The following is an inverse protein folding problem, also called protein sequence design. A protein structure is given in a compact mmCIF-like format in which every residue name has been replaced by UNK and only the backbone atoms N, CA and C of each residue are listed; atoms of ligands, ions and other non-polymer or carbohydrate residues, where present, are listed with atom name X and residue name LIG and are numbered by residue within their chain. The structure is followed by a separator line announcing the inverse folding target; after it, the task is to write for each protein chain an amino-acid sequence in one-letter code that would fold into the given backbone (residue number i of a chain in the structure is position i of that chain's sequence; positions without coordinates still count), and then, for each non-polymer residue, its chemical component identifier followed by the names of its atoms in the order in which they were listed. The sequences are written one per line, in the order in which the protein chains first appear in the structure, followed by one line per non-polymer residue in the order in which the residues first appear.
data_IF_954865585379
#
_entry.id   IF_954865585379
#
_cell.length_a   1.000
_cell.length_b   1.000
_cell.length_c   1.000
_cell.angle_alpha   90.00
_cell.angle_beta   90.00
_cell.angle_gamma   90.00
#
_symmetry.space_group_name_H-M   'P 1'
#
loop_
_entity.id
_entity.type
_entity.pdbx_description
1 polymer ?
#
# COMPACT_ATOMS: atom_id res chain seq x y z
N UNK A 1 34.41 -8.07 34.02
CA UNK A 1 34.33 -6.37 33.81
C UNK A 1 33.03 -5.69 34.03
N UNK A 2 32.48 -5.03 34.86
CA UNK A 2 31.31 -4.32 34.82
C UNK A 2 31.33 -3.24 34.13
N UNK A 3 30.38 -3.55 33.21
CA UNK A 3 29.74 -2.40 32.64
C UNK A 3 30.02 -0.93 33.04
N UNK A 4 30.16 0.26 32.66
CA UNK A 4 29.53 1.46 33.11
C UNK A 4 28.24 2.08 33.31
N UNK A 5 27.19 2.29 33.53
CA UNK A 5 26.03 2.52 33.27
C UNK A 5 25.92 3.72 32.70
N UNK A 6 25.54 3.77 31.09
CA UNK A 6 25.71 5.09 30.26
C UNK A 6 24.86 5.95 30.48
N UNK A 7 25.23 6.68 31.01
CA UNK A 7 24.68 8.02 31.40
C UNK A 7 23.17 8.59 30.18
N UNK A 8 22.20 8.35 30.59
CA UNK A 8 20.70 9.29 29.93
C UNK A 8 21.36 10.03 29.32
N UNK A 9 22.02 11.20 29.49
CA UNK A 9 22.61 12.23 28.42
C UNK A 9 23.07 11.55 27.04
N UNK A 10 23.91 10.79 27.49
CA UNK A 10 24.75 9.87 26.38
C UNK A 10 23.41 9.17 25.35
N UNK A 11 22.46 8.46 25.85
CA UNK A 11 21.39 7.91 25.13
C UNK A 11 20.55 8.76 24.42
N UNK A 12 20.24 9.93 25.10
CA UNK A 12 19.71 11.24 24.44
C UNK A 12 20.42 11.33 23.17
N UNK A 13 21.87 12.06 23.48
CA UNK A 13 22.94 12.18 22.82
C UNK A 13 22.87 11.23 21.37
N UNK A 14 23.04 9.80 21.33
CA UNK A 14 23.32 8.72 20.14
C UNK A 14 21.69 9.04 19.24
N UNK A 15 20.96 8.84 20.07
CA UNK A 15 19.41 8.99 19.32
C UNK A 15 19.04 10.16 18.99
N UNK A 16 19.43 11.41 18.73
CA UNK A 16 19.70 12.18 17.97
C UNK A 16 20.29 12.47 16.99
N UNK A 17 21.47 11.83 17.12
CA UNK A 17 22.64 11.70 15.96
C UNK A 17 22.47 10.62 14.69
N UNK A 18 22.47 11.46 13.58
CA UNK A 18 22.33 10.75 12.47
C UNK A 18 23.70 9.30 11.62
N UNK A 19 22.84 8.50 11.84
CA UNK A 19 23.73 7.19 11.64
C UNK A 19 23.87 7.12 10.52
N UNK A 20 25.53 6.79 9.66
CA UNK A 20 25.63 6.10 8.32
C UNK A 20 24.53 4.73 8.04
N UNK A 21 24.51 3.92 9.05
CA UNK A 21 23.71 2.67 8.72
C UNK A 21 22.37 2.80 8.47
N UNK A 22 21.88 4.13 8.98
CA UNK A 22 20.50 4.55 8.65
C UNK A 22 20.53 5.38 7.66
N UNK A 23 21.34 5.62 6.71
CA UNK A 23 21.64 6.36 5.47
C UNK A 23 21.40 7.76 5.84
N UNK A 24 21.70 8.24 7.61
CA UNK A 24 21.76 9.55 7.39
C UNK A 24 20.10 9.87 8.19
N UNK A 25 19.97 9.24 9.03
CA UNK A 25 18.67 9.37 10.05
C UNK A 25 19.36 8.80 11.25
N UNK A 26 18.58 9.56 12.33
CA UNK A 26 19.00 9.24 13.26
C UNK A 26 17.81 8.02 14.17
N UNK A 27 18.10 7.55 15.02
CA UNK A 27 17.84 5.81 15.91
C UNK A 27 16.40 6.24 16.36
N UNK A 28 16.15 8.09 16.63
CA UNK A 28 14.14 8.47 16.81
C UNK A 28 13.84 8.37 15.01
N UNK A 29 14.71 8.97 14.24
CA UNK A 29 13.67 9.20 12.97
C UNK A 29 13.35 7.37 12.42
N UNK A 30 14.74 6.47 12.28
CA UNK A 30 13.76 5.53 12.12
C UNK A 30 13.06 4.98 12.51
N UNK A 31 12.78 4.73 14.20
CA UNK A 31 11.82 4.54 15.18
C UNK A 31 10.21 5.18 14.99
N UNK A 32 10.37 6.54 14.09
CA UNK A 32 8.87 6.76 13.60
C UNK A 32 8.89 6.06 12.47
N UNK A 33 9.70 5.77 11.52
CA UNK A 33 9.46 4.96 10.09
C UNK A 33 8.98 3.75 10.50
N UNK A 34 9.07 3.41 11.41
CA UNK A 34 8.94 1.96 11.51
C UNK A 34 7.68 1.40 11.96
N UNK A 35 7.58 3.04 13.08
CA UNK A 35 6.28 2.47 14.16
C UNK A 35 4.86 3.63 13.66
N UNK A 36 5.50 4.76 13.25
CA UNK A 36 4.55 5.77 13.31
C UNK A 36 4.86 6.86 12.12
N UNK A 37 4.66 5.90 10.49
CA UNK A 37 5.09 6.61 9.41
C UNK A 37 3.79 7.43 8.63
N UNK A 38 4.25 8.33 8.37
CA UNK A 38 2.86 9.45 7.66
C UNK A 38 3.09 10.71 8.82
N UNK A 39 3.17 9.87 10.13
CA UNK A 39 2.68 11.52 11.28
C UNK A 39 3.32 12.35 10.81
N UNK A 40 2.73 13.67 11.65
CA UNK A 40 3.52 14.46 11.27
C UNK A 40 5.05 15.02 11.93
N UNK A 41 5.56 13.71 12.73
CA UNK A 41 6.90 14.40 13.37
C UNK A 41 7.56 13.07 12.92
N UNK A 42 7.49 12.31 11.44
CA UNK A 42 7.91 11.33 10.45
C UNK A 42 8.90 11.99 9.24
N UNK A 43 9.99 11.69 9.19
CA UNK A 43 10.57 12.06 7.89
C UNK A 43 10.14 11.47 6.26
N UNK A 44 8.91 11.28 6.30
CA UNK A 44 8.24 10.62 5.57
C UNK A 44 6.68 11.24 5.35
N UNK A 45 6.27 12.10 4.67
CA UNK A 45 5.00 12.40 5.05
C UNK A 45 4.37 12.40 3.95
N UNK A 46 2.75 11.97 3.72
CA UNK A 46 2.00 12.81 2.79
C UNK A 46 1.99 13.97 2.59
N UNK A 47 1.83 14.19 1.50
CA UNK A 47 1.41 15.84 0.60
C UNK A 47 0.12 16.18 0.80
N UNK A 48 -0.54 17.34 2.11
CA UNK A 48 -1.61 17.66 1.79
C UNK A 48 -2.42 18.20 0.28
N UNK A 49 -1.70 18.62 -0.11
CA UNK A 49 -2.41 18.77 -1.55
C UNK A 49 -1.34 18.28 -2.29
N UNK A 50 -2.06 17.08 -3.25
CA UNK A 50 -1.31 16.60 -4.29
C UNK A 50 -2.14 16.42 -5.45
N UNK A 51 -1.62 17.35 -6.88
CA UNK A 51 -2.29 17.78 -7.82
C UNK A 51 -2.72 16.42 -8.39
N UNK A 52 -3.98 16.39 -9.38
CA UNK A 52 -4.46 15.27 -9.82
C UNK A 52 -4.07 14.34 -11.36
N UNK A 53 -3.06 15.20 -11.78
CA UNK A 53 -1.89 14.66 -12.69
C UNK A 53 -0.75 13.47 -11.68
N UNK A 54 -0.60 13.97 -10.96
CA UNK A 54 0.45 13.24 -9.85
C UNK A 54 -0.96 12.00 -9.53
N UNK A 55 -1.89 11.97 -9.09
CA UNK A 55 -2.53 10.85 -8.32
C UNK A 55 -2.80 9.75 -9.65
N UNK A 56 -3.10 10.44 -10.93
CA UNK A 56 -3.36 9.75 -11.88
C UNK A 56 -2.11 8.65 -12.62
N UNK A 57 -0.64 9.31 -12.27
CA UNK A 57 -0.05 8.23 -11.99
C UNK A 57 0.49 7.30 -10.61
N UNK A 58 -0.63 7.18 -10.43
CA UNK A 58 -0.67 6.34 -8.71
C UNK A 58 -1.96 4.76 -9.35
N UNK A 59 -0.91 3.31 -9.90
CA UNK A 59 -1.94 2.56 -10.67
C UNK A 59 -3.28 1.89 -9.96
N UNK A 60 -2.48 1.61 -8.46
CA UNK A 60 -3.64 1.20 -7.56
C UNK A 60 -4.76 2.28 -7.10
N UNK A 61 -4.72 3.28 -7.41
CA UNK A 61 -5.41 4.48 -6.73
C UNK A 61 -6.32 4.04 -7.93
N UNK A 62 -5.71 4.40 -9.34
CA UNK A 62 -6.80 4.12 -10.48
C UNK A 62 -7.72 3.10 -10.71
N UNK A 63 -6.94 1.97 -10.13
CA UNK A 63 -7.88 0.94 -10.32
C UNK A 63 -8.86 0.38 -8.82
N UNK A 64 -8.07 0.72 -7.54
CA UNK A 64 -9.68 1.87 -6.56
C UNK A 64 -10.47 2.35 -7.34
N UNK A 65 -10.58 3.63 -7.84
CA UNK A 65 -11.37 4.61 -8.62
C UNK A 65 -12.13 3.89 -9.28
N UNK A 66 -12.17 3.02 -10.20
CA UNK A 66 -12.39 2.15 -10.99
C UNK A 66 -13.21 1.11 -10.84
N UNK A 67 -12.92 0.41 -9.59
CA UNK A 67 -13.62 -0.50 -8.69
C UNK A 67 -14.62 -0.22 -7.92
N UNK A 68 -14.51 1.51 -7.37
CA UNK A 68 -15.89 1.88 -6.87
C UNK A 68 -16.60 2.04 -7.45
N UNK A 69 -16.60 2.62 -9.18
CA UNK A 69 -16.87 2.92 -10.07
C UNK A 69 -18.19 1.68 -10.31
N UNK A 70 -17.39 0.24 -10.72
CA UNK A 70 -17.83 -0.88 -11.13
C UNK A 70 -18.72 -0.98 -9.96
N UNK A 71 -18.24 -0.72 -8.60
CA UNK A 71 -19.49 -1.52 -7.26
C UNK A 71 -20.86 -0.16 -7.77
N UNK A 72 -20.82 1.21 -7.85
CA UNK A 72 -21.64 1.89 -7.40
C UNK A 72 -22.54 1.72 -9.08
N UNK A 73 -22.04 1.30 -10.20
CA UNK A 73 -22.81 0.87 -11.08
C UNK A 73 -23.94 -0.47 -11.32
N UNK A 74 -23.39 -1.64 -10.20
CA UNK A 74 -23.62 -2.84 -10.00
C UNK A 74 -24.53 -2.88 -9.15
N UNK A 75 -24.54 -2.08 -7.90
CA UNK A 75 -25.00 -2.10 -6.39
C UNK A 75 -26.80 -2.97 -6.57
N UNK A 76 -26.14 -4.05 -5.90
CA UNK A 76 -25.23 -5.12 -5.47
C UNK A 76 -24.54 -5.60 -6.55
N UNK A 77 -23.30 -6.04 -6.50
CA UNK A 77 -22.90 -6.66 -7.18
C UNK A 77 -22.24 -8.31 -6.70
N UNK A 78 -23.17 -9.11 -7.24
CA UNK A 78 -22.96 -10.30 -6.50
C UNK A 78 -21.99 -11.23 -6.97
N UNK A 79 -21.21 -11.85 -5.78
CA UNK A 79 -20.06 -12.93 -5.75
C UNK A 79 -20.17 -13.62 -6.46
N UNK A 80 -19.18 -14.85 -6.78
CA UNK A 80 -19.44 -16.19 -6.85
C UNK A 80 -19.32 -17.28 -5.36
N UNK A 81 -19.86 -18.12 -5.46
CA UNK A 81 -20.04 -18.89 -4.60
C UNK A 81 -18.47 -18.96 -3.21
N UNK A 82 -17.62 -19.02 -4.17
CA UNK A 82 -16.54 -18.97 -3.34
C UNK A 82 -15.92 -17.86 -2.63
N UNK A 83 -16.93 -16.52 -3.15
CA UNK A 83 -16.65 -15.06 -2.68
C UNK A 83 -15.75 -13.90 -3.35
N UNK A 84 -15.62 -14.83 -4.50
CA UNK A 84 -14.21 -14.19 -5.80
C UNK A 84 -15.53 -13.10 -6.79
N UNK A 85 -14.87 -12.73 -6.77
CA UNK A 85 -15.54 -11.63 -8.30
C UNK A 85 -15.35 -12.14 -9.41
N UNK A 86 -16.66 -12.46 -10.38
CA UNK A 86 -17.18 -13.10 -11.23
C UNK A 86 -15.90 -12.29 -12.53
N UNK A 87 -15.81 -13.18 -13.63
CA UNK A 87 -14.56 -13.67 -14.13
C UNK A 87 -14.93 -12.53 -15.39
N UNK A 88 -16.24 -11.61 -15.57
CA UNK A 88 -16.56 -10.38 -16.65
C UNK A 88 -15.81 -9.24 -15.78
N UNK A 89 -16.12 -9.06 -14.46
CA UNK A 89 -15.45 -8.03 -13.58
C UNK A 89 -14.27 -7.69 -13.73
N UNK A 90 -13.28 -9.24 -13.44
CA UNK A 90 -11.93 -9.21 -13.41
C UNK A 90 -11.39 -9.04 -14.87
N UNK A 91 -11.52 -9.00 -15.78
CA UNK A 91 -11.52 -8.75 -16.73
C UNK A 91 -11.69 -7.49 -17.69
N UNK A 92 -12.66 -6.68 -17.15
CA UNK A 92 -13.28 -5.46 -16.92
C UNK A 92 -12.26 -4.16 -16.32
N UNK A 93 -11.85 -4.54 -14.96
CA UNK A 93 -10.69 -4.37 -14.44
C UNK A 93 -9.64 -4.30 -14.40
N UNK A 94 -8.79 -5.24 -15.33
CA UNK A 94 -7.75 -5.72 -15.78
C UNK A 94 -7.58 -5.35 -17.04
N UNK A 95 -8.72 -5.01 -18.07
CA UNK A 95 -8.73 -4.23 -18.94
C UNK A 95 -8.55 -2.84 -19.15
N UNK A 96 -8.88 -1.91 -18.13
CA UNK A 96 -8.27 -0.82 -17.69
C UNK A 96 -6.94 -0.35 -18.00
N UNK A 97 -5.92 -1.71 -18.03
CA UNK A 97 -4.40 -1.45 -17.89
C UNK A 97 -3.18 -0.97 -16.59
N UNK A 98 -4.16 -0.31 -15.69
CA UNK A 98 -3.22 0.16 -14.46
C UNK A 98 -2.47 -0.93 -14.05
N UNK A 99 -2.60 -1.56 -13.91
CA UNK A 99 -1.14 -2.91 -13.04
C UNK A 99 -1.45 -3.92 -14.16
N UNK A 100 -0.82 -4.23 -14.66
CA UNK A 100 -0.04 -4.85 -15.32
C UNK A 100 0.89 -6.19 -15.26
N UNK A 101 0.60 -7.49 -15.07
CA UNK A 101 1.20 -8.62 -14.42
C UNK A 101 1.59 -9.19 -15.60
N UNK A 102 3.02 -9.51 -15.48
CA UNK A 102 4.18 -10.44 -16.50
C UNK A 102 3.79 -11.71 -16.75
N UNK A 103 3.20 -12.28 -16.06
CA UNK A 103 2.76 -13.75 -16.67
C UNK A 103 1.51 -14.00 -17.13
N UNK A 104 0.16 -12.41 -16.71
CA UNK A 104 -0.73 -12.31 -17.82
C UNK A 104 -0.50 -12.06 -19.17
N UNK A 105 0.45 -10.73 -19.70
CA UNK A 105 0.85 -10.09 -20.79
C UNK A 105 1.72 -11.36 -21.61
N UNK A 106 2.77 -11.80 -21.28
CA UNK A 106 2.87 -13.38 -22.02
C UNK A 106 2.45 -14.12 -22.10
N UNK A 107 1.14 -14.33 -21.45
CA UNK A 107 0.47 -15.71 -21.50
C UNK A 107 1.05 -16.67 -20.97
N UNK A 108 1.74 -16.95 -20.20
CA UNK A 108 2.05 -17.80 -18.96
C UNK A 108 0.83 -18.61 -18.04
N UNK A 109 -0.22 -17.84 -18.03
CA UNK A 109 -1.16 -18.12 -17.16
C UNK A 109 -2.62 -16.92 -18.01
N UNK A 110 -4.02 -17.09 -17.99
CA UNK A 110 -4.55 -16.44 -17.87
C UNK A 110 -5.89 -15.67 -17.06
N UNK A 111 -6.33 -14.62 -16.91
CA UNK A 111 -7.08 -14.28 -15.87
C UNK A 111 -8.21 -14.86 -15.88
N UNK A 112 -8.34 -15.73 -15.09
CA UNK A 112 -9.62 -17.16 -14.92
C UNK A 112 -10.32 -16.80 -13.35
N UNK A 113 -9.56 -16.74 -12.60
CA UNK A 113 -10.00 -16.83 -11.01
C UNK A 113 -9.46 -15.27 -10.45
N UNK A 114 -9.82 -14.87 -9.44
CA UNK A 114 -9.68 -13.79 -8.67
C UNK A 114 -8.41 -13.74 -8.53
N UNK A 115 -7.54 -15.17 -7.96
CA UNK A 115 -6.12 -15.16 -7.06
C UNK A 115 -5.06 -15.40 -8.54
N UNK A 116 -5.41 -15.13 -9.82
CA UNK A 116 -4.79 -15.17 -10.42
C UNK A 116 -4.00 -13.84 -11.55
N UNK A 117 -4.84 -12.62 -10.31
CA UNK A 117 -4.11 -11.00 -10.36
C UNK A 117 -3.83 -10.87 -8.87
N UNK A 118 -2.46 -10.67 -8.46
CA UNK A 118 -2.52 -10.09 -7.37
C UNK A 118 -2.92 -9.01 -6.76
N UNK A 119 -2.52 -8.31 -8.24
CA UNK A 119 -3.54 -6.55 -7.83
C UNK A 119 -5.10 -6.63 -7.70
N UNK A 120 -5.69 -7.66 -8.24
CA UNK A 120 -7.17 -7.25 -8.37
C UNK A 120 -7.79 -8.29 -6.61
N UNK A 121 -6.95 -9.14 -6.55
CA UNK A 121 -7.25 -10.20 -5.30
C UNK A 121 -6.74 -9.12 -4.09
N UNK A 122 -6.16 -7.97 -4.04
CA UNK A 122 -5.53 -7.00 -3.22
C UNK A 122 -6.42 -6.37 -3.09
N UNK A 123 -7.01 -5.67 -4.06
CA UNK A 123 -7.90 -4.65 -4.67
C UNK A 123 -9.23 -4.77 -3.57
N UNK A 124 -9.84 -6.03 -4.08
CA UNK A 124 -11.37 -6.77 -3.56
C UNK A 124 -10.78 -6.34 -1.68
N UNK A 125 -9.57 -7.18 -1.26
CA UNK A 125 -9.65 -6.85 0.26
C UNK A 125 -8.95 -5.99 1.17
N UNK A 126 -8.20 -5.01 0.55
CA UNK A 126 -8.67 -3.42 0.95
C UNK A 126 -9.86 -2.39 0.36
N UNK A 127 -10.60 -2.87 -0.42
CA UNK A 127 -11.93 -1.99 -0.52
C UNK A 127 -12.60 -2.74 1.15
N UNK A 128 -12.43 -4.13 1.20
CA UNK A 128 -13.36 -4.49 2.37
C UNK A 128 -12.62 -3.83 3.37
N UNK A 129 -11.38 -3.80 3.66
CA UNK A 129 -10.52 -3.40 5.28
C UNK A 129 -11.24 -2.09 4.98
N UNK A 130 -10.83 -0.91 4.11
CA UNK A 130 -11.31 0.33 4.39
C UNK A 130 -12.59 0.89 4.16
N UNK A 131 -13.33 -0.22 4.47
CA UNK A 131 -15.04 0.02 4.63
C UNK A 131 -15.72 0.88 3.58
N UNK A 132 -14.96 0.68 2.64
CA UNK A 132 -15.19 1.38 0.84
C UNK A 132 -16.46 1.04 0.54
N UNK A 133 -15.95 -0.62 0.25
CA UNK A 133 -17.38 -1.73 0.16
C UNK A 133 -18.02 -2.37 1.51
N UNK A 134 -19.09 -2.99 1.53
CA UNK A 134 -19.11 -4.52 2.60
C UNK A 134 -19.66 -5.42 1.83
N UNK A 135 -19.52 -6.31 2.23
CA UNK A 135 -19.97 -7.93 2.03
C UNK A 135 -21.32 -8.29 2.51
N UNK A 136 -22.75 -8.41 1.95
CA UNK A 136 -23.95 -9.12 2.68
C UNK A 136 -24.26 -9.74 1.82
N UNK A 137 -24.30 -10.94 2.46
CA UNK A 137 -25.06 -12.33 2.00
C UNK A 137 -24.50 -12.52 0.66
N UNK A 138 -22.84 -12.55 0.49
CA UNK A 138 -22.45 -12.93 -1.21
C UNK A 138 -22.60 -12.02 -1.72
N UNK A 139 -23.10 -10.71 -1.91
CA UNK A 139 -22.94 -9.56 -2.49
C UNK A 139 -22.05 -8.48 -2.26
N UNK A 140 -21.55 -7.62 -2.87
CA UNK A 140 -20.72 -6.49 -2.35
C UNK A 140 -21.67 -5.36 -2.42
N UNK A 141 -21.82 -4.77 -1.78
CA UNK A 141 -22.20 -3.19 -1.63
C UNK A 141 -21.52 -1.66 -1.55
N UNK A 142 -21.16 -0.68 -2.40
CA UNK A 142 -20.57 0.34 -2.29
C UNK A 142 -21.24 0.87 -1.02
N UNK A 143 -20.12 1.21 -0.27
CA UNK A 143 -20.56 2.30 1.34
C UNK A 143 -20.88 3.62 0.90
N UNK A 144 -21.66 4.41 1.61
CA UNK A 144 -21.77 5.51 1.91
C UNK A 144 -20.23 6.65 1.89
N UNK A 145 -19.51 5.70 2.72
CA UNK A 145 -17.77 6.11 2.59
C UNK A 145 -17.33 6.07 1.60
N UNK A 146 -18.03 5.07 0.37
CA UNK A 146 -16.87 4.27 -0.97
C UNK A 146 -17.75 5.35 -1.90
N UNK A 147 -19.15 5.98 -1.48
CA UNK A 147 -19.22 6.91 -2.66
C UNK A 147 -19.32 8.16 -2.19
N UNK A 148 -18.49 8.69 -1.31
CA UNK A 148 -18.44 10.00 -1.32
C UNK A 148 -16.70 10.07 -1.37
N UNK A 149 -16.10 9.15 -1.42
CA UNK A 149 -14.63 9.05 -1.40
C UNK A 149 -14.14 9.03 -3.42
N UNK A 150 -15.20 9.04 -3.92
CA UNK A 150 -15.27 9.17 -5.33
C UNK A 150 -15.56 10.18 -6.29
N UNK A 151 -15.81 11.52 -5.09
CA UNK A 151 -15.68 13.14 -5.61
C UNK A 151 -14.14 13.40 -5.73
N UNK A 152 -14.38 13.47 -7.18
CA UNK A 152 -12.42 14.03 -7.43
C UNK A 152 -11.97 15.51 -6.15
N UNK A 153 -12.41 15.60 -5.32
CA UNK A 153 -12.13 16.72 -4.43
C UNK A 153 -11.52 16.01 -3.31
N UNK A 154 -12.12 14.84 -2.99
CA UNK A 154 -11.76 13.48 -2.23
C UNK A 154 -10.55 12.60 -2.60
N UNK A 155 -10.35 12.99 -3.81
CA UNK A 155 -9.05 11.59 -4.04
C UNK A 155 -7.66 12.27 -3.40
N UNK A 156 -7.41 13.05 -2.54
CA UNK A 156 -6.46 12.95 -1.74
C UNK A 156 -6.56 12.16 -0.58
N UNK A 157 -7.91 12.27 -0.18
CA UNK A 157 -7.81 11.20 1.08
C UNK A 157 -8.35 10.14 0.55
N UNK A 158 -9.10 9.76 -0.67
CA UNK A 158 -9.02 8.35 -1.12
C UNK A 158 -7.72 7.56 -0.96
N UNK A 159 -6.60 7.82 -2.04
CA UNK A 159 -5.43 8.01 -1.10
C UNK A 159 -4.79 7.57 -0.26
N UNK A 160 -5.11 8.56 0.99
CA UNK A 160 -4.10 8.58 1.95
C UNK A 160 -5.25 7.02 2.61
N UNK A 161 -6.00 6.85 2.62
CA UNK A 161 -6.99 5.94 3.29
C UNK A 161 -6.13 4.30 2.23
N UNK A 162 -6.36 4.23 1.24
CA UNK A 162 -5.68 2.94 0.49
C UNK A 162 -4.33 2.92 0.84
N UNK A 163 -3.48 4.28 0.97
CA UNK A 163 -2.10 3.46 1.15
C UNK A 163 -2.02 2.96 2.79
N UNK A 164 -2.57 4.00 3.90
CA UNK A 164 -2.99 3.66 4.80
C UNK A 164 -3.57 2.08 5.44
N UNK A 165 -4.27 1.70 4.38
CA UNK A 165 -5.27 0.30 4.53
C UNK A 165 -4.37 -0.40 4.11
N UNK A 166 -3.22 -0.50 3.12
CA UNK A 166 -2.44 -1.43 2.39
C UNK A 166 -1.18 -1.50 3.20
N UNK A 167 -0.64 -0.65 3.71
CA UNK A 167 0.60 -0.61 4.45
C UNK A 167 0.13 -1.12 5.74
N UNK A 168 -0.95 -0.64 6.69
CA UNK A 168 -0.94 -0.98 8.05
C UNK A 168 -2.45 -2.47 8.44
N UNK A 169 -3.33 -2.41 7.29
CA UNK A 169 -4.34 -3.35 7.78
C UNK A 169 -4.49 -4.66 7.09
N UNK A 170 -3.84 -4.32 5.78
CA UNK A 170 -3.40 -5.75 4.78
C UNK A 170 -1.99 -6.20 5.14
N UNK A 171 -2.84 -7.65 5.35
CA UNK A 171 -1.32 -9.01 5.59
C UNK A 171 -0.36 -8.82 4.24
N UNK A 172 0.62 -8.46 3.98
CA UNK A 172 1.33 -8.71 3.09
C UNK A 172 1.75 -10.37 2.90
N UNK A 173 2.02 -10.73 3.92
CA UNK A 173 2.06 -12.50 3.70
C UNK A 173 0.93 -13.17 3.02
N UNK A 174 -0.27 -12.72 2.73
CA UNK A 174 -1.22 -13.03 2.08
C UNK A 174 -0.69 -13.19 0.72
N UNK A 175 0.07 -12.31 -0.04
CA UNK A 175 0.72 -12.08 -1.15
C UNK A 175 1.75 -13.01 -1.88
N UNK A 176 2.62 -13.94 -1.04
CA UNK A 176 3.55 -14.25 -1.11
C UNK A 176 4.36 -15.39 -0.10
N UNK A 177 3.49 -15.48 0.91
CA UNK A 177 3.52 -16.89 1.83
C UNK A 177 4.53 -16.70 2.82
N UNK A 178 5.11 -15.77 3.01
CA UNK A 178 6.51 -15.04 3.67
C UNK A 178 5.99 -15.44 5.07
N UNK A 179 7.10 -16.32 5.71
CA UNK A 179 6.66 -16.78 7.01
C UNK A 179 6.54 -15.41 8.39
N UNK A 180 7.13 -14.45 7.76
CA UNK A 180 7.29 -13.72 8.66
C UNK A 180 6.55 -12.05 8.25
N UNK A 181 4.89 -12.41 8.48
CA UNK A 181 3.74 -11.23 8.38
C UNK A 181 4.21 -10.00 8.39
N UNK A 182 5.23 -9.76 9.13
CA UNK A 182 5.74 -8.29 9.14
C UNK A 182 7.20 -7.12 8.89
N UNK A 183 8.06 -8.43 8.41
CA UNK A 183 9.15 -8.05 8.06
C UNK A 183 9.30 -6.77 6.99
N UNK A 184 8.69 -7.33 5.98
CA UNK A 184 8.66 -6.25 4.70
C UNK A 184 7.73 -4.99 5.05
N UNK A 185 6.41 -5.58 6.02
CA UNK A 185 5.51 -4.28 5.91
C UNK A 185 5.84 -3.73 7.08
N UNK A 186 6.81 -3.90 8.22
CA UNK A 186 7.34 -2.71 9.32
C UNK A 186 8.26 -1.75 8.54
N UNK A 187 9.03 -1.91 7.49
CA UNK A 187 10.04 -1.38 7.18
C UNK A 187 9.87 -0.49 5.82
N UNK A 188 8.21 -0.82 5.54
CA UNK A 188 7.66 0.13 4.19
C UNK A 188 8.25 1.65 3.68
N UNK A 189 7.63 2.39 5.02
CA UNK A 189 7.94 3.77 5.24
C UNK A 189 9.96 4.22 4.75
N UNK A 190 10.52 3.05 4.99
CA UNK A 190 11.86 3.17 5.22
C UNK A 190 12.31 2.90 3.55
N UNK A 191 11.69 1.67 3.15
CA UNK A 191 11.94 1.80 1.35
C UNK A 191 11.74 3.44 0.53
N UNK A 192 10.48 3.92 1.01
CA UNK A 192 10.24 5.12 0.61
C UNK A 192 11.04 6.08 1.02
N UNK A 193 11.54 6.02 1.98
CA UNK A 193 13.03 7.27 2.37
C UNK A 193 13.76 6.71 1.81
N UNK A 194 14.35 5.62 1.56
CA UNK A 194 15.92 5.47 0.49
C UNK A 194 15.48 5.93 -1.55
N UNK A 195 14.17 5.55 -1.45
CA UNK A 195 13.76 5.89 -3.01
C UNK A 195 13.90 7.34 -2.86
N UNK A 196 13.22 8.41 -1.98
CA UNK A 196 13.50 9.80 -1.77
C UNK A 196 14.91 9.77 -2.12
N UNK A 197 15.80 9.90 -0.80
CA UNK A 197 17.39 9.91 -0.88
C UNK A 197 18.27 9.32 -1.88
N UNK A 198 17.58 8.24 -2.55
CA UNK A 198 18.66 7.73 -3.40
C UNK A 198 18.49 7.62 -5.22
N UNK A 199 16.92 8.03 -5.42
CA UNK A 199 16.16 7.18 -6.23
C UNK A 199 16.43 8.70 -7.49
N UNK A 200 16.96 9.61 -7.44
CA UNK A 200 17.19 10.68 -8.84
C UNK A 200 18.04 9.66 -9.40
N UNK A 201 18.97 8.53 -8.90
CA UNK A 201 19.72 7.92 -10.19
C UNK A 201 19.06 6.81 -9.90
N UNK A 202 19.01 5.82 -11.53
CA UNK A 202 18.53 4.37 -11.23
C UNK A 202 19.22 3.47 -10.96
N UNK A 203 18.84 2.33 -10.15
CA UNK A 203 19.42 1.74 -9.21
C UNK A 203 18.95 0.28 -8.86
N UNK A 204 20.07 -0.53 -9.19
CA UNK A 204 19.53 -1.86 -8.89
C UNK A 204 18.55 -2.33 -7.90
N UNK A 205 17.89 -3.04 -7.81
CA UNK A 205 16.82 -3.84 -6.63
C UNK A 205 17.83 -3.95 -5.10
N UNK A 206 19.18 -4.91 -5.98
CA UNK A 206 20.49 -4.80 -4.97
C UNK A 206 20.52 -3.34 -3.73
N UNK A 207 20.73 -2.98 -4.56
CA UNK A 207 20.91 -1.44 -3.47
C UNK A 207 20.27 -1.16 -2.37
N UNK A 208 19.20 -1.10 -3.29
CA UNK A 208 18.44 -0.83 -1.43
C UNK A 208 18.20 -1.95 -0.76
N UNK A 209 18.19 -3.02 -1.18
CA UNK A 209 18.45 -4.50 -0.14
C UNK A 209 19.48 -4.56 0.65
N UNK A 210 20.58 -4.10 0.29
CA UNK A 210 21.86 -3.95 0.76
C UNK A 210 21.71 -2.58 2.08
N UNK A 211 20.50 -2.09 1.52
CA UNK A 211 20.45 -0.55 2.92
C UNK A 211 19.04 -0.85 3.90
N UNK A 212 18.62 -2.12 3.43
CA UNK A 212 16.91 -2.36 4.05
C UNK A 212 17.69 -3.57 5.27
#
# INVERSE_FOLDING_TARGET
MPSKPISTATVHHYNDTPQPDFCGLSPVQMHQLLYQPLEPSCVVRLRTSVPNDVLDQVPFLRLTEAFLHLLQRETPLRLTPLGALPRKYLRELYAHGFILEEGLETGLFTLSREIDSLAITTLHQTTLLAGLARLVRGQLLLTKKGGQLLDPAQRPALWALVLDTFTKRFLWASNDGYPSGTVGQTGWAYSVYLLARFGEQIRLVSFYAAHY
#
